data_IF_523318031179
#
_entry.id   IF_523318031179
#
_cell.length_a   1.000
_cell.length_b   1.000
_cell.length_c   1.000
_cell.angle_alpha   90.00
_cell.angle_beta   90.00
_cell.angle_gamma   90.00
#
_symmetry.space_group_name_H-M   'P 1'
#
loop_
_entity.id
_entity.type
_entity.pdbx_description
1 polymer ?
#
# COMPACT_ATOMS: atom_id res chain seq x y z
N UNK A 1 -2.02 7.55 50.75
CA UNK A 1 -3.09 7.19 49.99
C UNK A 1 -4.02 8.27 49.35
N UNK A 2 -3.28 9.30 49.07
CA UNK A 2 -3.55 10.99 48.98
C UNK A 2 -4.29 11.17 47.27
N UNK A 3 -5.08 11.60 47.11
CA UNK A 3 -5.70 12.07 46.12
C UNK A 3 -5.01 12.89 45.21
N UNK A 4 -4.39 11.47 43.72
CA UNK A 4 -3.89 13.39 42.81
C UNK A 4 -5.26 13.45 41.69
N UNK A 5 -6.44 14.01 41.99
CA UNK A 5 -7.34 14.62 41.19
C UNK A 5 -6.15 15.92 40.42
N UNK A 6 -5.80 15.27 39.70
CA UNK A 6 -5.33 16.35 38.49
C UNK A 6 -6.31 16.79 38.14
N UNK A 7 -6.61 18.01 37.79
CA UNK A 7 -7.61 19.19 36.97
C UNK A 7 -8.17 18.79 35.80
N UNK A 8 -9.00 17.67 35.81
CA UNK A 8 -9.64 17.54 34.58
C UNK A 8 -10.23 18.70 34.53
N UNK A 9 -10.46 20.03 34.24
CA UNK A 9 -10.81 21.12 33.46
C UNK A 9 -12.73 20.87 32.27
N UNK A 10 -13.42 21.52 32.23
CA UNK A 10 -14.34 21.19 32.48
C UNK A 10 -14.75 21.51 30.54
N UNK A 11 -13.72 20.68 29.79
CA UNK A 11 -13.71 20.41 28.21
C UNK A 11 -13.78 18.78 28.10
N UNK A 12 -13.65 18.08 29.02
CA UNK A 12 -14.13 16.26 28.96
C UNK A 12 -15.58 15.99 28.93
N UNK A 13 -16.63 17.33 29.23
CA UNK A 13 -17.58 17.20 29.19
C UNK A 13 -17.72 17.21 27.66
N UNK A 14 -17.06 18.10 26.43
CA UNK A 14 -17.54 18.15 25.63
C UNK A 14 -17.45 16.84 24.66
N UNK A 15 -16.06 16.24 24.86
CA UNK A 15 -15.95 15.14 24.28
C UNK A 15 -16.90 13.55 24.58
N UNK A 16 -17.37 13.90 26.00
CA UNK A 16 -17.85 13.12 27.13
C UNK A 16 -19.59 12.72 26.16
N UNK A 17 -19.97 14.13 25.65
CA UNK A 17 -21.31 13.89 24.80
C UNK A 17 -21.25 13.49 23.74
N UNK A 18 -19.92 13.12 23.27
CA UNK A 18 -20.00 12.16 21.60
C UNK A 18 -19.59 10.65 22.36
N UNK A 19 -19.51 10.50 23.34
CA UNK A 19 -19.37 9.05 23.69
C UNK A 19 -21.11 8.63 23.45
N UNK A 20 -20.77 7.47 22.51
CA UNK A 20 -21.98 6.77 21.81
C UNK A 20 -23.11 5.49 22.46
N UNK A 21 -23.89 5.73 21.80
CA UNK A 21 -24.85 4.59 21.77
C UNK A 21 -24.10 3.71 22.07
N UNK A 22 -24.71 2.45 22.81
CA UNK A 22 -24.35 0.84 22.33
C UNK A 22 -23.78 0.35 21.33
N UNK A 23 -22.41 -0.48 21.92
CA UNK A 23 -21.87 -0.92 20.80
C UNK A 23 -20.53 -1.75 21.17
N UNK A 24 -19.79 -1.77 20.32
CA UNK A 24 -17.88 -2.53 20.41
C UNK A 24 -17.17 -1.39 19.88
N UNK A 25 -16.77 -1.07 20.54
CA UNK A 25 -15.69 0.28 20.38
C UNK A 25 -14.13 -0.30 20.62
N UNK A 26 -13.60 0.16 19.78
CA UNK A 26 -12.18 0.32 19.62
C UNK A 26 -11.27 1.64 19.88
N UNK A 27 -10.32 1.85 21.06
CA UNK A 27 -9.75 3.07 21.41
C UNK A 27 -8.40 2.80 20.70
N UNK A 28 -8.16 3.77 19.93
CA UNK A 28 -6.53 3.61 19.86
C UNK A 28 -6.10 4.43 20.42
N UNK A 29 -4.89 4.11 21.52
CA UNK A 29 -4.37 4.41 22.45
C UNK A 29 -4.44 3.58 24.14
N UNK A 30 -3.81 3.85 25.06
CA UNK A 30 -3.87 3.32 26.26
C UNK A 30 -4.77 3.31 27.33
N UNK A 31 -5.47 3.95 27.25
CA UNK A 31 -6.43 4.14 28.31
C UNK A 31 -7.49 4.89 27.81
N UNK A 32 -8.48 3.85 27.52
CA UNK A 32 -10.12 4.14 27.04
C UNK A 32 -10.80 5.28 27.86
N UNK A 33 -11.66 6.32 27.97
CA UNK A 33 -12.08 7.14 28.82
C UNK A 33 -13.33 6.32 29.28
N UNK A 34 -13.64 5.29 28.23
CA UNK A 34 -15.11 4.99 28.18
C UNK A 34 -15.33 3.05 27.75
N UNK A 35 -15.95 2.43 27.47
CA UNK A 35 -16.37 1.16 27.70
C UNK A 35 -15.68 0.55 26.03
N UNK A 36 -14.23 0.82 25.61
CA UNK A 36 -13.84 0.41 24.43
C UNK A 36 -12.59 -0.72 24.68
N UNK A 37 -12.52 -0.96 23.54
CA UNK A 37 -11.32 -1.86 23.71
C UNK A 37 -9.73 -1.21 23.21
N UNK A 38 -8.84 -0.94 23.78
CA UNK A 38 -7.81 -0.15 23.84
C UNK A 38 -6.54 -1.11 22.70
N UNK A 39 -6.20 -0.57 21.63
CA UNK A 39 -5.39 -0.93 20.47
C UNK A 39 -4.33 0.06 20.18
N UNK A 40 -3.20 -0.14 20.32
CA UNK A 40 -2.27 0.25 20.28
C UNK A 40 -1.41 -0.09 18.89
N UNK A 41 -1.02 1.10 17.86
CA UNK A 41 -0.32 0.46 16.48
C UNK A 41 1.39 0.58 16.39
N UNK A 42 2.04 1.56 17.86
CA UNK A 42 3.14 1.32 18.31
C UNK A 42 3.85 0.23 17.82
N UNK A 43 3.97 -0.80 18.30
CA UNK A 43 4.49 -2.33 17.98
C UNK A 43 4.10 -2.97 17.02
N UNK A 44 3.37 -2.49 15.95
CA UNK A 44 2.49 -3.16 14.66
C UNK A 44 3.48 -2.83 13.69
N UNK A 45 4.08 -3.83 12.54
CA UNK A 45 4.52 -3.53 11.43
C UNK A 45 3.32 -3.17 10.97
N UNK A 46 3.45 -2.28 9.58
CA UNK A 46 2.60 -1.48 9.06
C UNK A 46 1.38 -0.97 9.69
N UNK A 47 1.40 -0.77 10.69
CA UNK A 47 0.52 -0.15 11.68
C UNK A 47 -0.82 -1.34 11.65
N UNK A 48 -0.63 -2.71 11.28
CA UNK A 48 -1.13 -3.57 11.22
C UNK A 48 -1.63 -4.21 12.76
N UNK A 49 -2.66 -4.17 12.67
CA UNK A 49 -3.48 -4.70 13.85
C UNK A 49 -3.89 -6.99 13.48
N UNK A 50 -4.08 -7.10 14.33
CA UNK A 50 -4.43 -8.68 14.56
C UNK A 50 -5.51 -8.99 13.43
N UNK A 51 -5.48 -9.69 11.93
CA UNK A 51 -6.74 -9.64 10.93
C UNK A 51 -8.16 -10.36 11.67
N UNK A 52 -8.18 -10.87 12.85
CA UNK A 52 -9.66 -11.15 13.68
C UNK A 52 -10.11 -9.97 14.52
N UNK A 53 -9.23 -8.72 14.47
CA UNK A 53 -9.96 -7.72 14.93
C UNK A 53 -10.86 -6.89 13.65
N UNK A 54 -10.62 -7.54 12.61
CA UNK A 54 -11.00 -6.48 11.38
C UNK A 54 -12.73 -7.03 11.28
N UNK A 55 -13.45 -5.69 10.52
CA UNK A 55 -14.78 -5.99 10.78
C UNK A 55 -15.34 -5.95 12.20
N UNK A 56 -14.81 -6.03 13.01
CA UNK A 56 -14.96 -6.57 14.96
C UNK A 56 -16.03 -5.03 15.38
N UNK A 57 -15.78 -3.86 14.88
CA UNK A 57 -15.93 -2.78 15.77
C UNK A 57 -16.87 -1.61 14.75
N UNK A 58 -18.23 -1.00 15.70
CA UNK A 58 -19.43 -0.14 15.67
C UNK A 58 -18.79 1.15 15.24
N UNK A 59 -17.28 1.40 16.41
CA UNK A 59 -17.04 2.44 16.42
C UNK A 59 -15.63 2.49 16.53
N UNK A 60 -14.50 3.27 16.13
CA UNK A 60 -13.17 3.55 16.23
C UNK A 60 -12.56 4.81 16.72
N UNK A 61 -12.10 4.90 17.70
CA UNK A 61 -11.93 6.41 18.33
C UNK A 61 -10.24 6.52 18.21
N UNK A 62 -9.68 6.99 17.63
CA UNK A 62 -8.52 7.73 17.63
C UNK A 62 -7.95 9.09 17.95
N UNK A 63 -8.09 9.45 19.13
CA UNK A 63 -8.24 11.20 19.75
C UNK A 63 -7.65 10.76 20.94
N UNK A 64 -6.77 9.64 21.45
CA UNK A 64 -5.71 10.04 22.60
C UNK A 64 -4.50 10.53 22.36
N UNK A 65 -4.07 10.22 21.04
CA UNK A 65 -2.82 10.80 20.52
C UNK A 65 -3.41 11.52 19.02
N UNK A 66 -2.80 12.72 18.54
CA UNK A 66 -3.09 13.36 17.51
C UNK A 66 -2.50 11.88 16.48
N UNK A 67 -3.67 12.17 15.32
CA UNK A 67 -3.46 11.21 14.48
C UNK A 67 -1.82 12.10 13.37
N UNK A 68 -1.40 13.07 13.43
CA UNK A 68 -0.13 13.92 12.85
C UNK A 68 1.10 13.11 13.52
N UNK A 69 0.70 12.64 14.73
CA UNK A 69 1.88 12.53 15.59
C UNK A 69 2.79 11.02 14.85
N UNK A 70 1.73 10.25 14.29
CA UNK A 70 2.21 8.78 13.14
C UNK A 70 3.26 9.28 12.39
N UNK A 71 3.42 10.99 11.94
CA UNK A 71 4.39 10.98 11.15
C UNK A 71 3.96 10.80 9.29
N UNK A 72 4.41 11.71 8.76
CA UNK A 72 3.36 11.70 7.05
C UNK A 72 3.43 10.46 6.44
N UNK A 73 4.17 9.80 6.44
CA UNK A 73 4.48 8.56 6.12
C UNK A 73 3.94 6.88 6.27
N UNK A 74 3.05 7.52 7.76
CA UNK A 74 2.15 6.34 8.95
C UNK A 74 0.89 6.85 8.36
N UNK A 75 0.62 7.87 7.85
CA UNK A 75 -0.72 8.36 8.70
C UNK A 75 -1.88 7.04 7.39
N UNK A 76 -2.05 7.14 6.44
CA UNK A 76 -2.27 6.68 5.62
C UNK A 76 -2.42 4.78 5.31
N UNK A 77 -1.65 4.18 6.79
CA UNK A 77 -1.72 3.18 6.89
C UNK A 77 -2.55 2.94 8.30
N UNK A 78 -2.18 3.99 8.98
CA UNK A 78 -3.30 4.20 10.15
C UNK A 78 -4.53 4.37 9.87
N UNK A 79 -4.93 5.47 9.37
CA UNK A 79 -6.57 5.20 8.80
C UNK A 79 -6.95 4.00 7.72
N UNK A 80 -6.09 3.44 6.96
CA UNK A 80 -6.77 2.14 6.32
C UNK A 80 -6.92 1.39 7.31
N UNK A 81 -5.68 0.82 8.40
CA UNK A 81 -6.03 0.04 9.53
C UNK A 81 -7.69 0.51 10.17
N UNK A 82 -7.63 1.61 10.50
CA UNK A 82 -9.29 1.94 11.57
C UNK A 82 -10.41 2.14 10.77
N UNK A 83 -10.04 1.40 9.27
CA UNK A 83 -11.18 1.55 8.50
C UNK A 83 -11.89 0.18 8.75
N UNK A 84 -10.62 -0.74 8.51
CA UNK A 84 -10.72 -2.39 8.72
C UNK A 84 -11.38 -2.84 9.60
N UNK A 85 -10.73 -2.37 11.00
CA UNK A 85 -11.23 -2.52 12.00
C UNK A 85 -13.10 -2.44 12.36
N UNK A 86 -13.44 -1.21 11.35
CA UNK A 86 -15.22 -0.96 11.39
C UNK A 86 -15.87 -2.56 10.96
N UNK A 87 -17.11 -2.48 11.21
CA UNK A 87 -17.81 -3.72 10.60
C UNK A 87 -18.73 -3.30 8.97
N UNK A 88 -19.55 -4.12 8.79
CA UNK A 88 -20.55 -2.94 7.65
C UNK A 88 -20.73 -1.29 7.64
N UNK A 89 -21.11 -1.24 9.05
CA UNK A 89 -21.73 0.58 9.25
C UNK A 89 -20.90 0.27 10.14
N UNK A 90 -20.37 1.71 10.21
CA UNK A 90 -19.28 2.16 11.60
C UNK A 90 -19.15 3.86 11.23
N UNK A 91 -18.39 4.29 12.71
CA UNK A 91 -17.94 6.07 13.09
C UNK A 91 -16.75 5.59 13.17
N UNK A 92 -16.01 6.63 11.62
CA UNK A 92 -14.46 6.80 12.70
C UNK A 92 -14.43 8.27 12.99
N UNK A 93 -13.47 7.94 14.58
CA UNK A 93 -13.09 9.50 14.90
C UNK A 93 -12.18 9.80 15.39
N UNK A 94 -11.87 11.04 14.42
CA UNK A 94 -10.27 11.15 14.47
C UNK A 94 -9.86 12.74 14.94
N UNK A 95 -9.09 12.88 15.86
CA UNK A 95 -8.08 14.08 16.05
C UNK A 95 -6.89 14.53 15.53
N UNK A 96 -6.28 15.58 15.11
CA UNK A 96 -5.39 15.37 14.43
C UNK A 96 -5.40 17.29 14.30
N UNK A 97 -3.72 17.35 14.22
CA UNK A 97 -3.18 18.64 13.87
C UNK A 97 -2.85 18.75 12.73
N UNK A 98 -3.31 20.37 12.16
CA UNK A 98 -3.03 20.08 10.59
C UNK A 98 -1.19 20.35 10.53
N UNK A 99 -0.70 20.01 9.10
CA UNK A 99 0.59 19.83 9.08
C UNK A 99 0.72 19.92 8.01
N UNK A 100 2.12 20.10 7.06
CA UNK A 100 2.27 20.48 5.33
C UNK A 100 1.82 18.74 4.89
N UNK A 101 1.99 17.75 5.49
CA UNK A 101 1.60 16.10 5.06
C UNK A 101 0.65 15.52 6.14
N UNK A 102 -0.14 16.34 6.68
CA UNK A 102 -1.59 15.75 7.57
C UNK A 102 -2.69 17.45 7.43
N UNK A 103 -3.47 17.38 6.14
CA UNK A 103 -4.66 18.48 6.56
C UNK A 103 -6.14 17.96 6.54
N UNK A 104 -7.33 18.21 7.55
CA UNK A 104 -8.30 17.77 6.90
C UNK A 104 -8.35 17.50 5.74
N UNK A 105 -8.22 18.38 4.45
CA UNK A 105 -8.25 18.05 3.16
C UNK A 105 -7.74 16.45 2.42
N UNK A 106 -6.31 16.27 3.20
CA UNK A 106 -5.46 14.98 2.77
C UNK A 106 -6.42 13.90 3.50
N UNK A 107 -6.82 14.34 4.59
CA UNK A 107 -7.48 13.11 5.25
C UNK A 107 -8.79 12.61 4.93
N UNK A 108 -9.89 13.60 4.67
CA UNK A 108 -10.98 13.59 3.77
C UNK A 108 -10.97 12.81 2.37
N UNK A 109 -9.68 13.51 1.49
CA UNK A 109 -8.96 12.54 0.37
C UNK A 109 -8.94 10.97 0.55
N UNK A 110 -8.28 10.76 1.19
CA UNK A 110 -7.90 9.36 1.81
C UNK A 110 -9.21 8.52 2.02
N UNK A 111 -10.19 9.25 3.08
CA UNK A 111 -11.43 8.18 3.66
C UNK A 111 -12.61 8.40 2.48
N UNK A 112 -12.77 9.29 1.99
CA UNK A 112 -13.46 9.64 0.58
C UNK A 112 -13.68 8.83 -0.86
N UNK A 113 -12.10 8.87 -1.05
CA UNK A 113 -11.62 8.29 -2.62
C UNK A 113 -11.54 6.88 -2.17
N UNK A 114 -11.54 6.30 -0.97
CA UNK A 114 -11.78 4.86 -0.70
C UNK A 114 -12.72 3.90 -1.38
N UNK A 115 -11.92 3.32 -2.10
CA UNK A 115 -12.78 2.30 -3.63
C UNK A 115 -13.93 1.59 -2.94
N UNK A 116 -13.53 0.96 -1.69
CA UNK A 116 -14.08 -0.14 -1.05
C UNK A 116 -15.59 0.29 -0.29
N UNK A 117 -15.53 1.64 -0.05
CA UNK A 117 -15.88 2.21 1.34
C UNK A 117 -16.81 3.67 1.04
N UNK A 118 -18.20 3.51 1.13
CA UNK A 118 -19.03 4.42 1.22
C UNK A 118 -18.62 5.66 2.85
N UNK A 119 -18.52 7.28 2.50
CA UNK A 119 -17.97 7.57 3.48
C UNK A 119 -18.84 9.15 3.74
N UNK A 120 -19.34 9.62 4.98
CA UNK A 120 -20.02 10.89 4.82
C UNK A 120 -19.02 11.55 6.24
N UNK A 121 -19.62 12.80 6.17
CA UNK A 121 -19.03 13.63 7.61
C UNK A 121 -20.47 13.59 8.62
N UNK A 122 -19.86 13.11 9.40
CA UNK A 122 -21.47 13.36 10.44
C UNK A 122 -21.27 14.87 11.31
N UNK A 123 -19.82 15.13 12.03
CA UNK A 123 -19.52 16.35 12.69
C UNK A 123 -17.87 16.54 12.60
N UNK A 124 -17.60 17.60 12.10
CA UNK A 124 -16.60 18.38 12.29
C UNK A 124 -16.02 19.66 12.76
N UNK A 125 -15.47 19.79 14.25
CA UNK A 125 -15.36 20.42 15.55
C UNK A 125 -13.26 20.95 15.21
N UNK A 126 -13.26 22.02 16.28
CA UNK A 126 -12.09 22.41 16.27
C UNK A 126 -11.78 22.64 17.99
N UNK A 127 -10.79 21.88 18.88
CA UNK A 127 -10.49 22.37 20.15
C UNK A 127 -9.01 22.57 20.35
N UNK A 128 -8.65 23.69 21.15
CA UNK A 128 -7.26 24.05 20.92
C UNK A 128 -6.19 24.29 20.14
N UNK A 129 -7.07 24.38 18.74
CA UNK A 129 -6.28 24.45 17.48
C UNK A 129 -6.15 23.02 16.73
N UNK A 130 -6.76 22.00 16.90
CA UNK A 130 -6.94 20.60 17.10
C UNK A 130 -8.29 20.60 16.34
N UNK A 131 -8.29 19.64 15.47
CA UNK A 131 -8.89 19.17 14.41
C UNK A 131 -9.77 17.75 14.97
N UNK A 132 -10.96 17.37 14.85
CA UNK A 132 -11.71 16.45 15.08
C UNK A 132 -12.82 16.24 13.95
N UNK A 133 -13.09 15.11 13.44
CA UNK A 133 -13.57 14.68 12.45
C UNK A 133 -14.26 13.17 12.56
N UNK A 134 -15.58 13.23 12.70
CA UNK A 134 -16.24 12.19 13.04
C UNK A 134 -16.86 11.53 11.26
N UNK A 135 -16.62 10.34 11.09
CA UNK A 135 -17.07 9.57 9.80
C UNK A 135 -17.87 9.16 10.38
N UNK A 136 -19.17 8.63 9.11
CA UNK A 136 -19.94 7.63 8.99
C UNK A 136 -19.25 6.82 7.91
N UNK A 137 -19.06 5.67 7.94
CA UNK A 137 -18.25 5.00 7.21
C UNK A 137 -19.44 3.46 6.80
N UNK A 138 -19.63 3.12 5.55
CA UNK A 138 -20.02 1.94 5.01
C UNK A 138 -18.91 1.11 4.08
N UNK A 139 -18.63 0.09 4.70
CA UNK A 139 -17.17 -0.94 3.94
C UNK A 139 -18.28 -1.61 2.94
N UNK A 140 -17.94 -1.75 1.62
CA UNK A 140 -18.39 -2.88 0.76
C UNK A 140 -17.44 -3.96 1.03
N UNK A 141 -18.17 -5.04 0.04
CA UNK A 141 -17.39 -6.64 -0.19
C UNK A 141 -17.15 -7.26 1.15
N UNK A 142 -17.30 -7.06 2.53
CA UNK A 142 -16.80 -7.52 3.88
C UNK A 142 -16.93 -8.82 3.78
N UNK A 143 -17.78 -10.00 2.84
CA UNK A 143 -17.48 -11.06 2.56
C UNK A 143 -16.56 -11.35 1.90
N UNK A 144 -16.11 -10.81 0.44
CA UNK A 144 -15.00 -11.02 -0.21
C UNK A 144 -13.52 -10.44 0.54
N UNK A 145 -13.42 -9.30 1.79
CA UNK A 145 -12.83 -9.47 2.63
C UNK A 145 -12.16 -10.33 3.96
N UNK A 146 -13.06 -11.53 4.22
CA UNK A 146 -13.07 -12.40 4.83
C UNK A 146 -12.84 -14.03 3.90
N UNK A 147 -13.02 -13.91 2.81
CA UNK A 147 -12.80 -15.16 2.17
C UNK A 147 -11.24 -15.05 2.04
N UNK A 148 -10.87 -16.63 2.49
CA UNK A 148 -9.27 -17.21 2.27
C UNK A 148 -8.90 -18.14 1.27
N UNK A 149 -9.93 -18.23 0.35
CA UNK A 149 -9.74 -18.55 -0.97
C UNK A 149 -8.85 -18.30 -1.96
N UNK A 150 -7.59 -19.20 -2.76
CA UNK A 150 -6.41 -18.42 -3.55
C UNK A 150 -6.79 -19.07 -4.84
N UNK A 151 -6.05 -17.79 -6.10
CA UNK A 151 -6.20 -18.35 -7.23
C UNK A 151 -4.27 -17.77 -6.96
N UNK A 152 -3.71 -18.87 -7.74
CA UNK A 152 -2.34 -18.62 -8.23
C UNK A 152 -2.22 -18.67 -9.34
N UNK A 153 -1.62 -17.54 -10.58
CA UNK A 153 -1.00 -17.28 -11.60
C UNK A 153 0.72 -17.48 -11.88
N UNK A 154 0.78 -18.16 -12.38
CA UNK A 154 2.21 -17.68 -13.26
C UNK A 154 1.89 -17.28 -14.62
N UNK A 155 3.43 -16.00 -14.89
CA UNK A 155 3.30 -15.96 -16.48
C UNK A 155 3.96 -16.76 -17.05
N UNK A 156 4.20 -17.18 -18.34
CA UNK A 156 5.40 -18.16 -18.81
C UNK A 156 5.70 -17.49 -19.87
N UNK A 157 6.90 -18.08 -20.71
CA UNK A 157 6.55 -18.18 -22.09
C UNK A 157 6.78 -19.79 -22.73
N UNK A 158 7.05 -20.48 -21.84
CA UNK A 158 7.14 -22.41 -22.21
C UNK A 158 8.61 -22.24 -21.74
N UNK A 159 9.58 -21.04 -21.95
CA UNK A 159 11.43 -21.80 -21.89
C UNK A 159 11.84 -22.36 -20.58
N UNK A 160 11.01 -22.30 -19.55
CA UNK A 160 11.42 -22.55 -17.69
C UNK A 160 10.23 -23.54 -17.26
N UNK A 161 9.95 -24.79 -18.57
CA UNK A 161 8.79 -25.35 -17.38
C UNK A 161 9.11 -25.76 -16.01
N UNK A 162 10.25 -26.37 -16.25
CA UNK A 162 10.78 -27.08 -14.44
C UNK A 162 10.35 -26.07 -13.68
N UNK A 163 10.43 -24.75 -13.99
CA UNK A 163 10.68 -23.44 -13.07
C UNK A 163 9.12 -23.21 -12.38
N UNK A 164 8.28 -23.21 -13.32
CA UNK A 164 6.86 -23.63 -13.50
C UNK A 164 6.53 -24.46 -12.45
N UNK A 165 6.81 -26.30 -13.18
CA UNK A 165 6.80 -26.88 -11.95
C UNK A 165 7.13 -26.70 -10.70
N UNK A 166 7.93 -26.38 -10.24
CA UNK A 166 8.66 -25.92 -9.43
C UNK A 166 7.65 -25.42 -8.25
N UNK A 167 7.01 -24.28 -8.56
CA UNK A 167 6.32 -23.48 -8.54
C UNK A 167 4.73 -23.45 -8.01
N UNK A 168 4.28 -25.10 -9.17
CA UNK A 168 2.99 -25.16 -8.76
C UNK A 168 3.47 -26.82 -7.71
N UNK A 169 4.15 -27.27 -7.44
CA UNK A 169 4.99 -27.91 -6.34
C UNK A 169 4.55 -27.04 -4.81
N UNK A 170 5.16 -26.04 -4.65
CA UNK A 170 5.53 -25.15 -3.74
C UNK A 170 3.93 -24.94 -3.73
N UNK A 171 2.87 -24.52 -4.26
CA UNK A 171 2.02 -24.05 -3.76
C UNK A 171 1.17 -25.51 -3.17
N UNK A 172 1.52 -26.76 -4.21
CA UNK A 172 0.43 -27.68 -3.85
C UNK A 172 0.81 -27.88 -2.32
N UNK A 173 2.03 -28.08 -1.67
CA UNK A 173 2.70 -28.34 -0.36
C UNK A 173 1.93 -27.47 0.45
N UNK A 174 1.69 -26.71 -0.21
CA UNK A 174 1.17 -25.51 1.31
C UNK A 174 -0.69 -25.41 1.73
N UNK A 175 -1.45 -26.29 0.38
CA UNK A 175 -2.57 -26.63 0.77
C UNK A 175 -3.24 -27.94 0.59
N UNK A 176 -2.84 -28.79 0.90
CA UNK A 176 -2.71 -29.98 0.64
C UNK A 176 -4.41 -30.69 0.64
N UNK A 177 -5.41 -29.63 0.70
CA UNK A 177 -7.04 -29.77 0.58
C UNK A 177 -7.19 -29.65 -1.02
N UNK A 178 -6.39 -28.92 -1.92
CA UNK A 178 -5.97 -28.31 -3.12
C UNK A 178 -7.73 -27.77 -3.79
N UNK A 179 -7.46 -26.50 -2.40
CA UNK A 179 -9.14 -25.74 -2.48
C UNK A 179 -8.78 -24.62 -3.36
N UNK A 180 -7.71 -24.11 -3.81
CA UNK A 180 -7.06 -22.90 -4.16
C UNK A 180 -7.53 -23.61 -6.19
N UNK A 181 -7.09 -22.51 -6.56
CA UNK A 181 -7.46 -22.07 -8.10
C UNK A 181 -6.05 -22.22 -9.08
N UNK A 182 -5.20 -22.93 -9.49
CA UNK A 182 -3.85 -22.36 -10.10
C UNK A 182 -4.54 -22.11 -11.82
N UNK A 183 -3.94 -21.22 -11.96
CA UNK A 183 -3.64 -20.63 -13.20
C UNK A 183 -2.58 -20.59 -14.34
N UNK A 184 -2.03 -21.11 -15.18
CA UNK A 184 -0.66 -20.95 -16.27
C UNK A 184 -0.64 -20.22 -17.23
N UNK A 185 -0.17 -18.89 -17.82
CA UNK A 185 -0.92 -18.07 -18.74
C UNK A 185 0.77 -18.00 -19.16
N UNK A 186 0.58 -19.03 -20.59
CA UNK A 186 1.62 -19.07 -21.40
C UNK A 186 1.19 -20.81 -22.05
N UNK A 187 2.20 -21.00 -22.62
CA UNK A 187 1.83 -22.37 -23.56
C UNK A 187 2.03 -23.63 -23.00
N UNK A 188 0.92 -24.72 -23.05
CA UNK A 188 0.79 -25.67 -22.71
C UNK A 188 1.92 -26.49 -22.67
N UNK A 189 2.13 -27.22 -21.46
CA UNK A 189 3.21 -28.66 -20.69
C UNK A 189 2.78 -29.60 -19.86
N UNK A 190 3.07 -30.95 -20.42
CA UNK A 190 2.55 -31.78 -19.90
C UNK A 190 3.02 -32.19 -18.78
N UNK A 191 3.87 -31.75 -18.46
CA UNK A 191 4.60 -31.38 -16.80
C UNK A 191 3.67 -30.72 -15.73
N UNK A 192 2.74 -29.98 -16.04
CA UNK A 192 1.45 -29.54 -15.52
C UNK A 192 0.38 -29.87 -14.87
N UNK A 193 0.05 -31.57 -16.02
CA UNK A 193 -0.82 -32.15 -15.50
C UNK A 193 -1.42 -32.55 -14.17
N UNK A 194 -0.55 -32.97 -13.70
CA UNK A 194 -0.58 -34.05 -12.35
C UNK A 194 -0.79 -32.39 -11.46
N UNK A 195 -0.64 -31.73 -11.95
CA UNK A 195 -1.48 -30.52 -10.91
C UNK A 195 -2.59 -29.71 -11.09
N UNK A 196 -3.44 -30.20 -11.67
CA UNK A 196 -4.65 -29.60 -12.03
C UNK A 196 -5.17 -28.58 -12.34
N UNK A 197 -3.86 -27.74 -13.10
CA UNK A 197 -3.89 -26.26 -13.46
C UNK A 197 -5.40 -25.88 -14.28
N UNK A 198 -5.16 -24.85 -14.82
CA UNK A 198 -6.12 -24.39 -15.85
C UNK A 198 -5.26 -23.46 -16.87
N UNK A 199 -4.51 -24.18 -18.15
CA UNK A 199 -4.05 -22.95 -18.83
C UNK A 199 -4.49 -22.10 -20.20
N UNK A 200 -4.21 -20.80 -20.11
CA UNK A 200 -4.26 -20.29 -20.86
C UNK A 200 -3.57 -19.62 -22.25
N UNK A 201 -3.21 -19.96 -23.04
CA UNK A 201 -2.02 -19.17 -24.09
C UNK A 201 -3.34 -18.25 -25.56
N UNK A 202 -2.94 -17.30 -24.85
CA UNK A 202 -3.44 -16.15 -25.46
C UNK A 202 -2.08 -15.28 -26.20
N UNK A 203 -2.88 -15.11 -27.53
CA UNK A 203 -1.82 -14.42 -28.13
C UNK A 203 -1.42 -12.59 -27.24
N UNK A 204 0.19 -12.69 -26.92
CA UNK A 204 0.06 -11.18 -26.79
C UNK A 204 1.72 -10.94 -28.05
N UNK A 205 1.51 -9.17 -27.97
CA UNK A 205 3.00 -8.75 -28.55
C UNK A 205 4.03 -9.43 -27.73
N UNK A 206 4.51 -10.08 -28.09
CA UNK A 206 6.31 -10.22 -27.40
C UNK A 206 7.27 -9.54 -27.83
N UNK A 207 7.05 -8.84 -28.91
CA UNK A 207 8.04 -7.51 -29.18
C UNK A 207 8.16 -6.18 -28.23
N UNK A 208 7.00 -6.38 -27.64
CA UNK A 208 6.84 -5.18 -26.86
C UNK A 208 6.04 -5.82 -25.36
N UNK A 209 6.38 -6.77 -24.99
CA UNK A 209 6.10 -7.74 -23.79
C UNK A 209 4.89 -7.00 -23.13
N UNK A 210 3.47 -7.45 -23.19
CA UNK A 210 2.10 -6.75 -23.02
C UNK A 210 2.19 -7.21 -21.71
N UNK A 211 2.90 -7.14 -20.78
CA UNK A 211 2.58 -7.89 -19.35
C UNK A 211 1.44 -6.95 -18.43
N UNK A 212 1.01 -5.83 -18.79
CA UNK A 212 -0.30 -5.17 -18.34
C UNK A 212 -1.12 -5.92 -18.38
N UNK A 213 -1.68 -6.06 -19.76
CA UNK A 213 -2.41 -6.83 -20.22
C UNK A 213 -2.46 -8.18 -19.76
N UNK A 214 -1.34 -8.94 -19.63
CA UNK A 214 -1.24 -10.46 -19.34
C UNK A 214 -1.93 -10.30 -17.50
N UNK A 215 -1.55 -9.78 -16.61
CA UNK A 215 -1.93 -9.16 -15.40
C UNK A 215 -3.41 -8.97 -15.19
N UNK A 216 -3.81 -8.29 -16.40
CA UNK A 216 -5.74 -7.76 -16.14
C UNK A 216 -5.96 -8.88 -16.90
N UNK A 217 -5.97 -10.09 -17.58
CA UNK A 217 -6.07 -10.56 -18.03
C UNK A 217 -6.61 -11.96 -17.12
N UNK A 218 -5.20 -12.30 -16.48
CA UNK A 218 -5.59 -13.07 -15.17
C UNK A 218 -6.19 -12.47 -13.81
N UNK A 219 -6.06 -11.40 -14.11
CA UNK A 219 -7.19 -10.68 -12.92
C UNK A 219 -8.79 -10.81 -13.34
N UNK A 220 -8.91 -11.09 -14.35
CA UNK A 220 -10.47 -10.97 -15.14
C UNK A 220 -10.69 -12.44 -15.21
N UNK A 221 -9.84 -13.54 -15.07
CA UNK A 221 -9.97 -15.27 -15.00
C UNK A 221 -10.27 -15.61 -13.71
N UNK A 222 -9.50 -15.03 -12.77
CA UNK A 222 -9.29 -15.24 -11.28
C UNK A 222 -10.66 -15.67 -10.77
N UNK A 223 -10.97 -16.59 -10.07
CA UNK A 223 -12.57 -17.22 -9.40
C UNK A 223 -12.65 -16.84 -7.95
N UNK A 224 -10.79 -16.39 -7.17
CA UNK A 224 -10.94 -16.75 -5.42
C UNK A 224 -10.86 -15.05 -5.21
N UNK A 225 -11.08 -15.06 -3.99
CA UNK A 225 -11.15 -13.48 -3.46
C UNK A 225 -9.97 -12.61 -3.48
N UNK A 226 -8.83 -13.67 -3.33
CA UNK A 226 -7.50 -13.67 -2.98
C UNK A 226 -6.57 -13.82 -4.29
N UNK A 227 -5.39 -13.07 -4.78
CA UNK A 227 -5.45 -13.59 -6.50
C UNK A 227 -3.45 -13.08 -6.25
N UNK A 228 -2.45 -14.26 -6.58
CA UNK A 228 -0.97 -14.04 -6.81
C UNK A 228 -0.68 -14.07 -7.98
N UNK A 229 0.19 -13.19 -8.46
CA UNK A 229 0.38 -13.53 -9.61
C UNK A 229 1.86 -13.36 -9.56
N UNK A 230 2.61 -14.73 -10.50
CA UNK A 230 4.17 -14.57 -10.31
C UNK A 230 4.64 -14.59 -11.71
N UNK A 231 5.96 -14.09 -12.30
CA UNK A 231 7.22 -14.61 -13.15
C UNK A 231 7.16 -16.13 -12.60
N UNK A 232 7.33 -17.07 -13.84
CA UNK A 232 8.19 -17.88 -14.20
C UNK A 232 9.44 -18.53 -13.33
N UNK A 233 9.63 -17.78 -12.52
CA UNK A 233 11.05 -17.20 -11.81
C UNK A 233 10.89 -17.57 -10.28
N UNK A 234 10.04 -17.86 -9.76
CA UNK A 234 9.18 -18.04 -8.00
C UNK A 234 9.05 -19.24 -7.89
N UNK A 235 9.52 -19.53 -6.26
CA UNK A 235 8.87 -20.54 -5.69
C UNK A 235 7.93 -19.80 -4.24
N UNK A 236 6.99 -20.70 -3.73
CA UNK A 236 6.37 -20.22 -2.24
C UNK A 236 7.06 -20.83 -1.37
N UNK A 237 7.43 -20.43 -0.64
CA UNK A 237 8.53 -20.69 0.61
C UNK A 237 7.33 -21.40 1.73
N UNK A 238 7.66 -22.18 2.49
CA UNK A 238 7.12 -23.06 3.25
C UNK A 238 6.64 -22.16 4.86
N UNK A 239 4.83 -22.42 4.60
CA UNK A 239 3.92 -21.22 5.53
C UNK A 239 4.18 -20.22 4.93
N UNK A 240 3.92 -20.09 3.61
CA UNK A 240 3.49 -18.95 2.64
C UNK A 240 1.60 -18.34 3.10
N UNK A 241 0.80 -19.59 2.89
CA UNK A 241 -0.61 -19.52 3.46
C UNK A 241 -0.67 -18.67 5.01
N UNK A 242 0.13 -19.78 6.00
CA UNK A 242 -0.14 -19.39 7.35
C UNK A 242 0.01 -18.13 7.72
N UNK A 243 1.40 -17.12 6.94
CA UNK A 243 1.93 -15.80 7.00
C UNK A 243 0.46 -15.26 6.61
N UNK A 244 -0.18 -15.98 5.59
CA UNK A 244 -1.60 -14.48 5.35
C UNK A 244 -2.79 -14.78 6.61
N UNK A 245 -2.74 -16.04 7.33
CA UNK A 245 -3.81 -15.93 8.73
C UNK A 245 -2.56 -15.46 9.23
N UNK A 246 -1.72 -15.17 9.78
CA UNK A 246 -1.37 -14.21 10.86
C UNK A 246 -1.93 -12.60 10.65
N UNK A 247 -1.19 -12.63 8.63
CA UNK A 247 -1.30 -11.12 8.49
C UNK A 247 -2.92 -10.58 8.35
N UNK A 248 -3.81 -11.54 8.17
CA UNK A 248 -5.43 -11.28 8.06
C UNK A 248 -5.51 -11.01 6.26
N UNK A 249 -7.08 -11.48 6.16
CA UNK A 249 -7.51 -11.71 4.65
C UNK A 249 -7.60 -10.20 4.20
N UNK A 250 -7.93 -9.25 4.66
CA UNK A 250 -8.83 -7.84 4.52
C UNK A 250 -7.57 -6.88 4.12
N UNK A 251 -6.99 -7.14 2.81
CA UNK A 251 -5.97 -6.14 2.42
C UNK A 251 -6.67 -6.32 0.74
N UNK A 252 -5.70 -5.49 0.32
CA UNK A 252 -5.99 -4.86 -1.16
C UNK A 252 -4.48 -4.96 -1.71
N UNK A 253 -3.26 -4.85 -1.85
CA UNK A 253 -2.07 -5.23 -2.62
C UNK A 253 -0.94 -5.16 -1.28
N UNK A 254 -0.49 -6.18 -1.29
CA UNK A 254 0.34 -6.83 -1.03
C UNK A 254 1.69 -7.18 -1.67
N UNK A 255 2.83 -6.46 -1.01
CA UNK A 255 3.95 -7.24 -0.75
C UNK A 255 4.58 -8.62 0.08
N UNK A 256 5.14 -9.79 -0.43
CA UNK A 256 5.33 -10.39 0.56
C UNK A 256 7.27 -10.33 0.70
N UNK A 257 7.54 -11.05 1.76
CA UNK A 257 9.15 -10.73 1.82
C UNK A 257 9.62 -12.07 0.70
N UNK A 258 10.67 -11.50 -0.11
CA UNK A 258 10.91 -11.98 -0.95
C UNK A 258 12.81 -12.24 -1.03
N UNK A 259 13.71 -13.53 -1.82
CA UNK A 259 14.73 -13.66 -1.36
C UNK A 259 15.13 -14.44 -2.92
N UNK A 260 16.65 -13.89 -2.94
CA UNK A 260 17.18 -14.52 -4.05
C UNK A 260 17.58 -16.22 -3.47
N UNK A 261 18.30 -16.82 -4.55
CA UNK A 261 18.62 -18.50 -4.36
C UNK A 261 19.79 -18.07 -3.23
N UNK A 262 20.52 -17.41 -3.35
CA UNK A 262 21.60 -17.39 -2.11
C UNK A 262 21.48 -16.19 -0.57
N UNK A 263 19.76 -16.39 -0.50
CA UNK A 263 19.46 -16.28 0.45
C UNK A 263 19.28 -14.56 0.75
N UNK A 264 19.83 -13.80 0.04
CA UNK A 264 20.14 -12.72 -0.10
C UNK A 264 18.39 -12.30 0.03
N UNK A 265 18.08 -10.72 0.71
CA UNK A 265 16.82 -10.37 0.78
C UNK A 265 16.48 -9.67 -0.61
N UNK A 266 15.37 -10.02 -1.20
CA UNK A 266 15.02 -9.76 -3.30
C UNK A 266 14.02 -8.21 -2.67
N UNK A 267 14.46 -7.18 -3.57
CA UNK A 267 13.96 -5.81 -2.89
C UNK A 267 11.77 -5.85 -3.74
N UNK A 268 11.52 -6.73 -2.76
CA UNK A 268 9.61 -6.84 -2.84
C UNK A 268 8.90 -5.35 -2.87
N UNK A 269 9.56 -4.66 -1.75
CA UNK A 269 8.64 -3.49 -1.45
C UNK A 269 10.11 -2.29 -1.55
N UNK A 270 9.33 -1.36 -2.14
CA UNK A 270 10.10 -0.51 -3.29
C UNK A 270 9.62 1.01 -2.80
N UNK A 271 10.53 2.20 -3.47
CA UNK A 271 9.80 3.65 -3.97
C UNK A 271 10.90 4.64 -5.11
N UNK A 272 10.22 4.91 -6.06
CA UNK A 272 10.85 5.69 -6.75
C UNK A 272 10.94 7.47 -6.08
N UNK A 273 12.02 7.94 -6.10
CA UNK A 273 12.69 9.03 -5.78
C UNK A 273 11.61 10.18 -6.38
N UNK A 274 11.17 10.95 -5.56
CA UNK A 274 10.17 12.10 -6.08
C UNK A 274 8.25 11.89 -5.84
N UNK A 275 7.76 12.48 -6.71
CA UNK A 275 5.85 12.29 -6.53
C UNK A 275 5.46 12.12 -7.36
N UNK A 276 6.30 12.39 -8.83
CA UNK A 276 5.75 12.15 -10.24
C UNK A 276 6.13 10.88 -10.93
N UNK A 277 5.26 10.53 -11.26
CA UNK A 277 5.78 9.30 -12.55
C UNK A 277 6.66 9.84 -13.37
N UNK A 278 7.93 9.86 -13.12
CA UNK A 278 8.65 9.86 -14.26
C UNK A 278 10.57 8.67 -13.69
N UNK A 279 10.66 8.79 -15.04
CA UNK A 279 11.69 7.37 -15.02
C UNK A 279 12.76 8.34 -14.22
N UNK A 280 13.44 7.54 -12.65
CA UNK A 280 14.28 8.14 -12.47
C UNK A 280 15.73 6.60 -12.32
N UNK A 281 16.65 7.00 -12.12
CA UNK A 281 18.08 6.18 -12.54
C UNK A 281 18.19 5.14 -11.53
N UNK A 282 17.65 5.33 -10.30
CA UNK A 282 17.57 4.66 -8.78
C UNK A 282 15.65 4.52 -8.33
N UNK A 283 15.87 3.03 -8.04
CA UNK A 283 14.94 2.53 -7.21
C UNK A 283 15.13 2.43 -5.36
N UNK A 284 14.29 2.92 -4.37
CA UNK A 284 14.95 3.20 -3.00
C UNK A 284 14.53 1.74 -2.57
N UNK A 285 14.98 0.66 -1.98
CA UNK A 285 14.49 -0.48 -1.53
C UNK A 285 14.21 0.09 0.32
N UNK A 286 12.49 0.09 0.62
CA UNK A 286 11.83 0.29 1.21
C UNK A 286 12.10 -0.63 2.82
N UNK A 287 12.84 -1.18 3.51
CA UNK A 287 12.48 -2.60 4.34
C UNK A 287 11.59 -2.20 5.71
N UNK A 288 11.84 -0.87 5.80
CA UNK A 288 10.64 -0.19 6.94
C UNK A 288 9.64 -0.17 6.63
N UNK A 289 8.46 -1.03 6.84
CA UNK A 289 7.09 -1.02 6.25
C UNK A 289 6.21 -0.28 7.46
N UNK A 290 6.60 0.44 8.13
CA UNK A 290 5.69 1.23 9.05
C UNK A 290 5.72 2.49 8.51
N UNK A 291 5.86 2.89 7.34
CA UNK A 291 5.93 3.72 6.32
C UNK A 291 5.65 3.84 5.30
N UNK A 292 5.46 4.91 4.51
CA UNK A 292 4.95 5.01 3.13
C UNK A 292 5.64 6.28 2.28
N UNK A 293 6.75 5.88 1.10
CA UNK A 293 6.83 6.79 0.31
C UNK A 293 5.90 7.34 -0.75
N UNK A 294 5.63 8.52 -1.32
CA UNK A 294 5.07 9.22 -2.04
C UNK A 294 4.57 8.32 -3.38
N UNK A 295 5.58 7.42 -3.92
CA UNK A 295 5.70 6.36 -5.21
C UNK A 295 6.19 5.12 -4.74
N UNK A 296 5.82 4.89 -3.72
CA UNK A 296 5.71 3.27 -2.80
C UNK A 296 5.22 2.39 -4.06
N UNK A 297 5.77 1.11 -3.93
CA UNK A 297 5.03 -0.17 -4.81
C UNK A 297 5.68 -1.17 -4.23
N UNK A 298 4.71 -1.85 -4.48
CA UNK A 298 5.63 -3.70 -4.65
C UNK A 298 5.93 -3.92 -5.92
N UNK A 299 6.89 -5.26 -6.07
CA UNK A 299 7.80 -5.28 -6.87
C UNK A 299 6.54 -6.41 -8.08
N UNK A 300 7.10 -5.49 -9.44
CA UNK A 300 6.00 -6.58 -10.68
C UNK A 300 6.48 -7.64 -10.58
N UNK A 301 7.12 -8.42 -10.40
CA UNK A 301 7.73 -9.93 -10.31
C UNK A 301 6.59 -11.11 -9.89
N UNK A 302 6.53 -10.59 -8.15
CA UNK A 302 5.40 -11.38 -7.60
C UNK A 302 4.49 -10.63 -6.83
N UNK A 303 2.96 -10.41 -7.11
CA UNK A 303 2.04 -9.58 -6.54
C UNK A 303 1.17 -9.91 -6.17
N UNK A 304 1.04 -9.87 -4.76
CA UNK A 304 -0.78 -10.28 -4.05
C UNK A 304 -1.52 -9.10 -3.77
N UNK A 305 -2.84 -9.41 -4.59
CA UNK A 305 -3.66 -8.59 -4.91
C UNK A 305 -5.35 -9.32 -4.55
N UNK A 306 -6.26 -8.52 -3.83
CA UNK A 306 -7.77 -8.62 -3.82
C UNK A 306 -8.05 -8.80 -5.25
N UNK A 307 -8.18 -9.78 -5.92
CA UNK A 307 -8.76 -9.93 -6.94
C UNK A 307 -10.27 -8.93 -7.50
N UNK A 308 -10.70 -9.08 -7.10
CA UNK A 308 -11.70 -7.61 -7.07
C UNK A 308 -11.18 -6.26 -6.86
N UNK A 309 -10.48 -5.88 -6.57
CA UNK A 309 -9.93 -4.62 -6.08
C UNK A 309 -9.03 -4.44 -7.64
N UNK A 310 -8.10 -5.51 -8.13
CA UNK A 310 -7.58 -5.43 -8.88
C UNK A 310 -8.30 -4.91 -10.22
N UNK A 311 -9.43 -6.20 -10.48
CA UNK A 311 -10.55 -5.98 -11.61
C UNK A 311 -10.55 -4.65 -12.27
N UNK A 312 -10.42 -3.76 -10.66
CA UNK A 312 -11.63 -2.56 -10.71
C UNK A 312 -10.16 -1.37 -11.20
N UNK A 313 -9.39 -1.24 -10.46
CA UNK A 313 -7.82 -0.72 -10.70
C UNK A 313 -7.15 -1.07 -11.80
N UNK A 314 -7.12 -1.88 -12.24
CA UNK A 314 -6.46 -2.63 -13.31
C UNK A 314 -5.08 -2.00 -13.35
N UNK A 315 -3.36 -2.90 -14.08
CA UNK A 315 -2.81 -2.31 -14.77
C UNK A 315 -2.78 -1.88 -15.91
N UNK A 316 -2.58 -0.57 -16.24
CA UNK A 316 -2.75 0.44 -17.00
C UNK A 316 -2.02 0.15 -18.68
N UNK A 317 -3.00 -0.78 -19.30
CA UNK A 317 -2.34 -1.68 -20.56
C UNK A 317 -1.69 -1.08 -21.79
N UNK A 318 -1.42 0.16 -21.40
CA UNK A 318 -0.54 1.28 -22.05
C UNK A 318 1.13 0.87 -21.40
N UNK A 319 0.95 0.28 -20.53
CA UNK A 319 2.35 0.67 -19.65
C UNK A 319 2.97 -1.67 -20.40
N UNK A 320 4.45 -1.57 -20.71
CA UNK A 320 4.89 -2.72 -20.48
C UNK A 320 6.19 -2.91 -20.00
N UNK A 321 6.57 -4.20 -19.90
CA UNK A 321 7.61 -4.63 -19.40
C UNK A 321 8.89 -3.71 -18.58
N UNK A 322 9.11 -3.39 -17.95
CA UNK A 322 10.13 -2.46 -17.33
C UNK A 322 9.51 -1.15 -17.27
N UNK A 323 8.34 -0.43 -17.94
CA UNK A 323 7.91 0.99 -18.11
C UNK A 323 7.52 1.08 -16.47
N UNK A 324 7.42 0.57 -15.55
CA UNK A 324 7.17 1.25 -14.30
C UNK A 324 5.88 0.80 -13.98
N UNK A 325 5.18 -0.15 -14.62
CA UNK A 325 3.69 -0.85 -14.66
C UNK A 325 3.25 -1.05 -13.31
N UNK A 326 3.76 -1.53 -12.44
CA UNK A 326 4.11 -1.63 -10.94
C UNK A 326 4.17 -0.25 -9.75
N UNK A 327 4.90 0.77 -9.94
CA UNK A 327 4.66 2.19 -9.88
C UNK A 327 3.09 2.65 -10.19
N UNK A 328 2.90 2.64 -11.25
CA UNK A 328 1.50 3.25 -11.50
C UNK A 328 0.50 2.48 -11.08
N UNK A 329 0.66 1.10 -10.86
CA UNK A 329 -0.41 0.57 -10.07
C UNK A 329 -0.71 1.04 -8.69
N UNK A 330 0.59 0.88 -8.11
CA UNK A 330 0.57 0.86 -6.86
C UNK A 330 -0.18 2.59 -6.20
N UNK A 331 0.30 3.36 -7.27
CA UNK A 331 -0.47 4.90 -7.38
C UNK A 331 -1.80 5.01 -7.86
N UNK A 332 -1.88 4.13 -8.15
CA UNK A 332 -3.78 4.04 -8.85
C UNK A 332 -4.32 3.16 -7.97
N UNK A 333 -4.09 2.57 -7.05
CA UNK A 333 -4.44 1.64 -5.75
C UNK A 333 -4.27 3.30 -4.43
N UNK A 334 -3.76 3.68 -4.32
CA UNK A 334 -3.78 4.96 -3.07
C UNK A 334 -4.32 5.81 -3.61
N UNK A 335 -4.31 6.71 -4.83
CA UNK A 335 -5.43 7.44 -5.34
C UNK A 335 -6.50 7.30 -5.14
N UNK A 336 -7.00 5.70 -5.01
CA UNK A 336 -8.55 5.07 -4.56
C UNK A 336 -8.11 4.73 -2.48
N UNK A 337 -7.21 5.58 -1.93
CA UNK A 337 -7.13 5.19 -0.38
C UNK A 337 -7.11 3.60 -0.18
N UNK A 338 -6.46 2.88 -1.30
CA UNK A 338 -5.71 2.05 -0.91
C UNK A 338 -4.61 1.83 -0.80
N UNK A 339 -3.46 1.84 0.42
CA UNK A 339 -1.98 1.99 0.34
C UNK A 339 -1.47 0.35 0.55
N UNK A 340 -0.46 0.40 -0.70
CA UNK A 340 0.56 -1.26 -0.30
C UNK A 340 0.80 -1.24 0.95
N UNK A 341 0.75 -2.56 1.45
CA UNK A 341 1.62 -3.19 2.61
C UNK A 341 2.31 -4.46 1.97
N UNK A 342 2.81 -4.66 3.40
CA UNK A 342 4.04 -5.41 3.09
C UNK A 342 3.83 -6.34 3.98
N UNK A 343 3.35 -8.07 3.44
CA UNK A 343 3.42 -9.18 4.99
C UNK A 343 4.72 -9.74 4.97
N UNK A 344 5.20 -9.85 6.26
CA UNK A 344 6.49 -10.41 6.80
C UNK A 344 6.35 -11.51 7.21
N UNK A 345 5.35 -12.43 6.91
CA UNK A 345 5.39 -13.64 7.61
C UNK A 345 5.01 -14.44 6.73
N UNK A 346 4.86 -14.60 4.84
CA UNK A 346 4.71 -14.99 3.68
C UNK A 346 6.04 -14.61 3.00
N UNK A 347 6.83 -15.50 2.33
CA UNK A 347 7.88 -15.45 1.45
C UNK A 347 8.00 -15.99 0.47
N UNK A 348 8.53 -15.65 -0.47
CA UNK A 348 8.75 -16.18 -1.64
C UNK A 348 10.58 -16.58 -2.26
N UNK A 349 10.80 -17.01 -3.36
CA UNK A 349 12.28 -17.53 -3.74
C UNK A 349 12.02 -17.03 -4.97
N UNK A 350 12.76 -16.07 -5.64
CA UNK A 350 13.15 -15.80 -6.74
C UNK A 350 14.33 -16.71 -7.32
N UNK A 351 14.31 -16.82 -8.18
CA UNK A 351 15.61 -18.04 -9.10
C UNK A 351 16.07 -17.64 -10.36
N UNK A 352 17.24 -17.82 -10.18
CA UNK A 352 17.70 -17.10 -11.85
C UNK A 352 18.20 -16.05 -12.23
N UNK A 353 18.13 -14.80 -11.25
CA UNK A 353 18.35 -13.36 -10.98
C UNK A 353 19.33 -13.01 -10.76
N UNK A 354 20.60 -12.45 -11.54
CA UNK A 354 21.57 -11.94 -10.88
C UNK A 354 21.31 -10.90 -10.28
N UNK A 355 21.43 -10.45 -8.33
CA UNK A 355 21.84 -9.73 -7.59
C UNK A 355 22.58 -8.58 -8.42
N UNK A 356 23.14 -8.53 -9.16
CA UNK A 356 24.50 -7.07 -9.75
C UNK A 356 23.51 -6.94 -10.39
N UNK A 357 22.79 -7.39 -11.22
CA UNK A 357 21.59 -6.55 -11.37
C UNK A 357 20.91 -5.31 -10.81
N UNK A 358 20.54 -5.79 -9.77
CA UNK A 358 19.69 -5.30 -8.66
C UNK A 358 20.79 -4.04 -7.71
N UNK A 359 21.94 -4.25 -7.71
CA UNK A 359 22.85 -4.03 -6.95
C UNK A 359 23.32 -2.20 -7.81
N UNK A 360 22.88 -2.48 -8.78
CA UNK A 360 23.06 -1.19 -9.95
C UNK A 360 22.09 -0.41 -9.83
N UNK A 361 20.81 -0.58 -9.87
CA UNK A 361 20.09 0.07 -9.91
C UNK A 361 18.61 0.37 -8.62
N UNK A 362 19.17 -0.24 -7.66
CA UNK A 362 18.70 0.39 -6.31
C UNK A 362 19.53 0.75 -5.57
N UNK A 363 18.64 1.75 -4.71
CA UNK A 363 20.03 2.40 -3.61
C UNK A 363 19.08 1.97 -2.52
N UNK A 364 19.92 1.58 -1.19
CA UNK A 364 19.69 1.40 -0.12
C UNK A 364 19.10 2.98 0.45
N UNK A 365 17.33 2.64 1.17
CA UNK A 365 17.21 3.82 2.00
C UNK A 365 18.35 4.61 2.78
N UNK A 366 19.19 4.42 3.52
CA UNK A 366 20.18 5.13 4.05
C UNK A 366 21.00 5.67 3.37
N UNK A 367 21.45 4.90 2.18
CA UNK A 367 22.63 5.88 1.13
C UNK A 367 21.82 6.86 0.47
N UNK A 368 20.28 6.48 0.07
CA UNK A 368 19.24 7.78 -0.46
C UNK A 368 19.44 9.08 1.01
N UNK A 369 18.88 8.93 2.04
CA UNK A 369 19.10 9.93 2.74
C UNK A 369 20.19 10.59 3.25
N UNK A 370 21.02 10.32 3.12
CA UNK A 370 22.48 10.18 3.40
C UNK A 370 23.64 11.65 1.84
N UNK A 371 22.33 11.18 0.70
CA UNK A 371 22.26 11.62 -0.89
C UNK A 371 21.80 12.75 -0.39
N UNK A 372 20.62 12.50 0.26
CA UNK A 372 19.29 13.85 0.14
C UNK A 372 19.35 14.76 1.49
N UNK A 373 20.08 13.85 2.56
CA UNK A 373 20.63 15.01 3.94
C UNK A 373 21.72 16.11 3.49
N UNK A 374 22.46 15.95 2.21
CA UNK A 374 23.45 16.97 1.90
C UNK A 374 22.56 17.89 1.47
N UNK A 375 22.44 19.09 1.74
CA UNK A 375 21.85 20.75 1.73
C UNK A 375 21.83 21.23 0.11
N UNK A 376 20.55 20.80 -0.35
CA UNK A 376 20.56 21.09 -1.93
C UNK A 376 21.49 22.28 -2.09
N UNK A 377 22.19 22.34 -2.93
CA UNK A 377 23.20 23.73 -3.49
C UNK A 377 22.60 24.61 -3.48
N UNK A 378 22.82 25.53 -2.93
CA UNK A 378 21.56 27.16 -3.15
C UNK A 378 21.93 27.54 -4.63
N UNK A 379 20.83 27.58 -4.98
CA UNK A 379 21.08 27.77 -6.64
C UNK A 379 21.75 29.03 -6.63
N UNK A 380 22.97 28.95 -7.43
CA UNK A 380 23.72 30.44 -7.43
C UNK A 380 22.86 30.94 -8.47
N UNK A 381 21.86 31.97 -7.85
CA UNK A 381 20.97 32.84 -8.77
C UNK A 381 21.93 34.04 -9.55
N UNK A 382 22.92 33.36 -10.25
CA UNK A 382 23.24 33.66 -11.84
C UNK A 382 22.70 34.19 -12.59
N UNK A 383 21.15 33.79 -12.50
CA UNK A 383 20.33 34.37 -13.85
C UNK A 383 19.72 35.83 -13.35
N UNK A 384 19.28 36.06 -12.42
CA UNK A 384 18.11 37.18 -11.85
C UNK A 384 18.99 38.54 -11.84
N UNK A 385 20.67 37.94 -11.92
CA UNK A 385 21.27 39.42 -12.40
C UNK A 385 21.31 39.75 -14.01
N UNK A 386 21.43 38.34 -14.68
CA UNK A 386 21.25 38.87 -16.26
C UNK A 386 19.98 39.45 -16.47
N UNK A 387 18.87 38.80 -15.82
CA UNK A 387 17.58 39.34 -16.33
C UNK A 387 17.59 40.65 -15.81
N UNK A 388 17.42 41.01 -14.67
CA UNK A 388 17.61 42.79 -14.24
C UNK A 388 18.23 43.63 -15.02
N UNK A 389 19.61 43.06 -15.59
CA UNK A 389 20.49 43.63 -16.56
C UNK A 389 19.61 44.23 -18.10
N UNK A 390 19.00 42.69 -18.52
CA UNK A 390 18.75 42.89 -19.96
C UNK A 390 17.21 43.99 -19.69
N UNK A 391 16.43 43.59 -17.90
CA UNK A 391 15.21 44.25 -18.21
C UNK A 391 15.05 45.64 -17.95
N UNK A 392 16.75 45.97 -17.20
CA UNK A 392 16.70 47.35 -16.88
C UNK A 392 17.43 48.39 -18.54
N UNK A 393 18.19 47.44 -19.34
CA UNK A 393 18.28 47.84 -20.77
C UNK A 393 17.01 48.33 -21.86
N UNK A 394 16.27 47.54 -21.45
CA UNK A 394 14.88 47.12 -22.16
C UNK A 394 13.97 48.70 -22.11
N UNK A 395 14.04 48.79 -20.74
CA UNK A 395 13.24 49.86 -19.86
C UNK A 395 13.95 51.46 -20.22
N UNK A 396 15.92 51.63 -20.78
CA UNK A 396 16.01 52.47 -21.21
C UNK A 396 15.98 52.86 -22.58
N UNK A 397 15.44 52.12 -23.11
CA UNK A 397 15.48 51.79 -24.62
C UNK A 397 13.62 52.71 -24.91
N UNK A 398 12.88 52.01 -24.40
CA UNK A 398 11.76 52.43 -24.76
C UNK A 398 11.08 53.79 -23.89
N UNK A 399 12.01 54.32 -23.01
CA UNK A 399 11.91 55.69 -22.21
C UNK A 399 12.58 56.57 -22.99
N UNK A 400 13.04 56.99 -23.67
CA UNK A 400 13.48 57.78 -24.82
C UNK A 400 12.93 58.08 -25.79
N UNK A 401 11.42 58.75 -25.40
CA UNK A 401 10.93 59.53 -26.67
C UNK A 401 11.84 61.19 -27.01
N UNK A 402 11.24 61.03 -28.63
CA UNK A 402 12.02 62.34 -29.10
C UNK A 402 11.88 63.66 -28.64
N UNK A 403 12.75 64.67 -28.11
CA UNK A 403 12.52 66.17 -28.26
C UNK A 403 12.73 66.26 -29.80
#
# INVERSE_FOLDING_TARGET
>A
MAATRAATDGRVCEIADLFPPAGRHAWIGRAAPFSAVPLDFTGCTNARLPGDLHGTFDSVWHVETPLSDHGGGRVELVVDEMIRLLGRHGRLVVRFRETAELSVISLKHVVGRRLDTVAGVGRQWSIDGEQFVEFSIERQWLEDRHDRRWTFAVVTQGRKPDMVVRFLQSIRCQDPGHEHEILVWGPMDEAYGPYGVRVEDRRYRDDVAEISRKKNDIAAAASRANLLIAHDRYTLDPGFLAGFDTFGYDFDLVAVAQWYDDGHPFPAYCALPGHALVRTPTTIHCPDANTLRPLQFVGGGLIVAKTRTLRQIRFNDVLFWCEAEDVELARAFRDRGLPPRMNPWSSATTHGVDRAWFDGHFTMETRYRELTAAPAPRPRLTVLGKVRREVARVVRRLGGGPR
#
